data_IF_337565724265
#
_entry.id   IF_337565724265
#
_cell.length_a   1.000
_cell.length_b   1.000
_cell.length_c   1.000
_cell.angle_alpha   90.00
_cell.angle_beta   90.00
_cell.angle_gamma   90.00
#
_symmetry.space_group_name_H-M   'P 1'
#
loop_
_entity.id
_entity.type
_entity.pdbx_description
1 polymer ?
#
# COMPACT_ATOMS: atom_id res chain seq x y z
N UNK A 1 17.04 -10.65 22.26
CA UNK A 1 17.12 -10.39 21.07
C UNK A 1 15.83 -10.11 20.19
N UNK A 2 16.35 -9.26 19.52
CA UNK A 2 15.02 -8.41 18.60
C UNK A 2 14.96 -8.88 17.59
N UNK A 3 13.66 -8.85 17.19
CA UNK A 3 13.58 -9.51 15.79
C UNK A 3 13.40 -8.26 14.90
N UNK A 4 14.05 -8.67 13.87
CA UNK A 4 13.98 -7.66 12.35
C UNK A 4 12.28 -7.51 11.95
N UNK A 5 12.20 -6.15 11.94
CA UNK A 5 10.53 -6.11 11.02
C UNK A 5 10.78 -7.23 9.42
N UNK A 6 9.33 -7.65 9.18
CA UNK A 6 9.18 -8.03 7.88
C UNK A 6 8.29 -7.83 7.38
N UNK A 7 7.96 -7.25 5.75
CA UNK A 7 7.12 -6.94 5.02
C UNK A 7 6.74 -8.20 4.40
N UNK A 8 5.15 -8.95 4.15
CA UNK A 8 4.84 -9.77 3.55
C UNK A 8 3.94 -9.27 2.58
N UNK A 9 4.04 -9.49 1.35
CA UNK A 9 3.62 -9.24 0.25
C UNK A 9 3.36 -10.51 -1.23
N UNK A 10 2.19 -10.71 -1.90
CA UNK A 10 2.05 -11.15 -2.75
C UNK A 10 3.07 -10.78 -3.77
N UNK A 11 3.72 -11.79 -4.39
CA UNK A 11 4.68 -11.53 -5.87
C UNK A 11 4.27 -10.88 -6.66
N UNK A 12 3.48 -11.24 -7.16
CA UNK A 12 2.24 -10.79 -8.03
C UNK A 12 1.01 -11.11 -7.98
N UNK A 13 0.24 -10.58 -9.03
CA UNK A 13 -1.49 -10.74 -8.98
C UNK A 13 -1.81 -10.50 -10.24
N UNK A 14 -2.85 -11.05 -10.76
CA UNK A 14 -3.28 -11.02 -12.50
C UNK A 14 -4.21 -10.83 -12.26
N UNK A 15 -5.46 -9.81 -12.58
CA UNK A 15 -6.62 -9.08 -13.01
C UNK A 15 -6.86 -9.21 -14.58
N UNK A 16 -8.11 -9.12 -14.68
CA UNK A 16 -8.73 -8.74 -16.37
C UNK A 16 -8.70 -7.34 -16.33
N UNK A 17 -8.38 -7.03 -18.09
CA UNK A 17 -8.64 -5.50 -18.30
C UNK A 17 -9.85 -5.02 -17.76
N UNK A 18 -10.26 -3.77 -17.22
CA UNK A 18 -11.20 -3.46 -16.65
C UNK A 18 -11.54 -3.51 -15.03
N UNK A 19 -10.85 -4.67 -14.60
CA UNK A 19 -10.97 -5.05 -13.62
C UNK A 19 -10.40 -4.20 -12.39
N UNK A 20 -10.33 -4.24 -11.31
CA UNK A 20 -9.63 -3.92 -10.21
C UNK A 20 -8.52 -4.61 -9.46
N UNK A 21 -7.36 -4.61 -9.24
CA UNK A 21 -6.41 -5.40 -8.48
C UNK A 21 -6.35 -5.02 -7.07
N UNK A 22 -5.96 -5.59 -5.89
CA UNK A 22 -6.00 -5.28 -4.70
C UNK A 22 -4.36 -5.90 -4.42
N UNK A 23 -3.21 -5.13 -3.79
CA UNK A 23 -2.23 -5.38 -3.08
C UNK A 23 -2.36 -5.34 -2.07
N UNK A 24 -1.59 -6.12 -1.23
CA UNK A 24 -1.79 -5.88 0.44
C UNK A 24 -0.25 -6.37 0.75
N UNK A 25 -0.08 -5.49 1.98
CA UNK A 25 1.64 -5.63 2.54
C UNK A 25 0.80 -6.03 4.05
N UNK A 26 1.87 -6.58 4.58
CA UNK A 26 1.51 -7.20 6.09
C UNK A 26 3.40 -6.91 6.43
N UNK A 27 3.27 -6.01 8.12
CA UNK A 27 3.94 -5.87 8.37
C UNK A 27 3.95 -6.63 9.98
N UNK A 28 5.38 -7.72 10.20
CA UNK A 28 5.19 -8.72 11.50
C UNK A 28 4.81 -7.28 12.51
N UNK A 29 4.19 -8.42 13.69
CA UNK A 29 3.81 -7.65 14.96
C UNK A 29 4.66 -6.95 15.53
N UNK A 30 4.07 -6.08 16.68
CA UNK A 30 5.24 -5.56 17.16
C UNK A 30 6.30 -3.97 16.38
N UNK A 31 5.59 -3.91 15.24
CA UNK A 31 6.27 -2.52 14.44
C UNK A 31 5.33 -1.99 13.85
N UNK A 32 5.28 -0.73 13.40
CA UNK A 32 5.02 0.30 13.16
C UNK A 32 5.24 0.78 11.55
N UNK A 33 4.77 0.98 10.08
CA UNK A 33 5.09 1.16 9.70
C UNK A 33 5.44 3.07 9.45
N UNK A 34 6.42 3.98 9.31
CA UNK A 34 6.73 5.40 9.20
C UNK A 34 7.14 5.42 7.56
N UNK A 35 6.35 6.54 7.32
CA UNK A 35 6.75 7.23 6.12
C UNK A 35 8.28 7.80 6.52
N UNK A 36 9.30 7.08 5.71
CA UNK A 36 10.53 8.30 5.14
C UNK A 36 10.59 8.75 4.01
N UNK A 37 10.52 9.84 3.61
CA UNK A 37 10.76 10.91 2.49
C UNK A 37 11.92 10.41 1.58
N UNK A 38 11.36 10.09 -0.09
CA UNK A 38 12.43 9.64 -1.30
C UNK A 38 12.34 8.29 -1.78
N UNK A 39 12.05 7.88 -3.37
CA UNK A 39 11.72 8.70 -3.93
C UNK A 39 9.91 8.47 -4.42
N UNK A 40 9.59 9.04 -5.66
CA UNK A 40 8.39 9.28 -5.87
C UNK A 40 7.29 7.78 -5.18
N UNK A 41 6.31 8.53 -4.63
CA UNK A 41 5.41 7.45 -3.98
C UNK A 41 3.84 7.49 -4.66
N UNK A 42 3.25 6.05 -4.92
CA UNK A 42 1.82 6.26 -5.44
C UNK A 42 1.23 6.78 -4.29
N UNK A 43 1.09 6.73 -2.91
CA UNK A 43 0.15 6.53 -2.03
C UNK A 43 1.61 7.11 -0.60
N UNK A 44 1.13 7.71 0.44
CA UNK A 44 1.44 7.76 1.33
C UNK A 44 0.36 8.10 3.03
N UNK A 45 1.08 7.45 3.47
CA UNK A 45 -0.16 7.11 4.80
C UNK A 45 0.75 7.31 6.08
N UNK A 46 0.41 8.44 6.67
CA UNK A 46 0.78 9.12 8.05
C UNK A 46 -0.05 8.95 8.97
N UNK A 47 -1.76 9.13 8.91
CA UNK A 47 -2.56 8.11 9.87
C UNK A 47 -3.58 8.05 8.75
N UNK A 48 -4.89 7.43 9.44
CA UNK A 48 -6.26 7.27 8.92
C UNK A 48 -6.98 8.48 8.19
N UNK A 49 -6.85 9.73 8.33
CA UNK A 49 -6.87 10.79 8.12
C UNK A 49 -6.02 11.63 7.38
N UNK A 50 -4.49 11.52 7.39
CA UNK A 50 -3.27 11.74 6.67
C UNK A 50 -2.95 11.31 5.31
N UNK A 51 -3.45 11.16 4.41
CA UNK A 51 -3.44 10.47 3.10
C UNK A 51 -2.48 11.83 1.96
N UNK A 52 -1.60 11.43 1.19
CA UNK A 52 -1.04 12.08 0.59
C UNK A 52 -0.97 11.36 -0.74
N UNK A 53 -1.55 11.79 -1.68
CA UNK A 53 -1.34 11.17 -3.09
C UNK A 53 -0.32 12.19 -4.19
N UNK A 54 0.52 11.78 -4.85
CA UNK A 54 1.62 12.51 -5.31
C UNK A 54 1.36 13.41 -6.29
N UNK A 55 0.89 14.47 -7.20
CA UNK A 55 0.38 15.35 -7.76
C UNK A 55 0.16 14.32 -9.45
N UNK A 56 1.37 13.30 -9.77
CA UNK A 56 1.51 12.27 -10.99
C UNK A 56 0.96 11.35 -10.91
N UNK A 57 0.08 11.09 -10.11
CA UNK A 57 -0.15 9.51 -9.07
C UNK A 57 -1.25 9.38 -10.15
N UNK A 58 -1.65 8.48 -10.67
CA UNK A 58 -2.83 8.59 -11.87
C UNK A 58 -4.34 8.10 -10.57
N UNK A 59 -5.63 8.85 -11.07
CA UNK A 59 -6.87 8.63 -9.72
C UNK A 59 -7.04 7.06 -9.50
N UNK A 60 -6.58 5.86 -10.85
CA UNK A 60 -7.14 4.78 -10.72
C UNK A 60 -6.57 4.45 -9.45
N UNK A 61 -5.12 4.98 -8.70
CA UNK A 61 -4.59 4.17 -7.19
C UNK A 61 -5.66 5.14 -6.43
N UNK A 62 -5.66 4.39 -5.46
CA UNK A 62 -6.45 4.79 -3.78
C UNK A 62 -5.87 3.40 -2.85
N UNK A 63 -5.62 3.64 -1.56
CA UNK A 63 -4.86 2.96 -0.68
C UNK A 63 -5.64 3.15 0.60
N UNK A 64 -5.38 2.69 1.41
CA UNK A 64 -5.50 2.80 3.08
C UNK A 64 -4.65 1.69 4.07
N UNK A 65 -4.54 2.42 4.93
CA UNK A 65 -3.87 1.54 6.37
C UNK A 65 -4.89 0.46 6.85
N UNK A 66 -4.88 -0.57 7.16
CA UNK A 66 -5.29 -1.63 8.03
C UNK A 66 -4.67 -1.79 9.21
N UNK A 67 -4.79 -0.75 10.55
CA UNK A 67 -4.27 -0.94 11.87
C UNK A 67 -4.59 -2.34 12.25
N UNK A 68 -5.85 -3.09 12.11
CA UNK A 68 -6.61 -4.47 12.66
C UNK A 68 -5.30 -5.83 11.92
N UNK A 69 -5.08 -5.64 10.96
CA UNK A 69 -4.17 -6.68 10.10
C UNK A 69 -2.87 -5.84 9.92
N UNK A 70 -2.38 -4.62 10.90
CA UNK A 70 -1.11 -4.46 10.77
C UNK A 70 -0.70 -4.67 8.94
N UNK A 71 -1.45 -3.87 8.63
CA UNK A 71 -1.16 -4.02 6.89
C UNK A 71 -1.58 -2.44 6.07
N UNK A 72 -0.67 -2.70 4.79
CA UNK A 72 -1.33 -1.19 3.89
C UNK A 72 -2.36 -2.08 2.83
N UNK A 73 -2.71 -1.55 2.18
CA UNK A 73 -3.70 -2.29 0.74
C UNK A 73 -3.64 -1.09 -0.32
N UNK A 74 -3.07 -1.73 -1.11
CA UNK A 74 -3.45 -0.21 -2.96
C UNK A 74 -4.38 -0.75 -3.83
N UNK A 75 -5.16 -0.53 -3.59
CA UNK A 75 -6.21 -0.57 -4.96
C UNK A 75 -5.91 0.12 -6.05
N UNK A 76 -6.25 -0.59 -7.37
CA UNK A 76 -5.80 -0.17 -8.76
C UNK A 76 -7.22 -0.50 -9.52
N UNK A 77 -7.95 0.43 -9.94
CA UNK A 77 -8.91 0.38 -10.34
C UNK A 77 -8.64 0.41 -11.68
N UNK A 78 -9.59 -0.02 -12.94
CA UNK A 78 -10.02 -0.08 -14.38
C UNK A 78 -8.21 -0.39 -14.84
N UNK A 79 -7.98 -1.46 -14.55
CA UNK A 79 -6.62 -2.03 -15.29
C UNK A 79 -6.27 -2.21 -16.86
N UNK A 80 -5.93 -1.04 -17.34
CA UNK A 80 -5.70 -1.35 -19.10
C UNK A 80 -4.25 -2.51 -19.32
N UNK A 81 -4.37 -2.95 -20.46
CA UNK A 81 -3.46 -3.90 -21.06
C UNK A 81 -2.32 -3.43 -21.33
#
# INVERSE_FOLDING_TARGET
SVSQPVLTQPASLCASPGASARLSCTLSRGYSAGAREHPRYLLNFYSDYNKHQDSGVPCCFSGCKDASANAGRLLVSGLQP
#
